data_IF_649496589950
#
_entry.id   IF_649496589950
#
_cell.length_a   1.000
_cell.length_b   1.000
_cell.length_c   1.000
_cell.angle_alpha   90.00
_cell.angle_beta   90.00
_cell.angle_gamma   90.00
#
_symmetry.space_group_name_H-M   'P 1'
#
loop_
_entity.id
_entity.type
_entity.pdbx_description
1 polymer ?
#
# COMPACT_ATOMS: atom_id res chain seq x y z
N UNK A 1 13.83 33.57 6.52
CA UNK A 1 14.80 34.92 6.61
C UNK A 1 15.54 35.21 5.35
N UNK A 2 15.91 33.84 4.16
CA UNK A 2 16.47 34.40 3.04
C UNK A 2 15.94 34.28 1.97
N UNK A 3 14.65 34.59 1.68
CA UNK A 3 13.74 35.12 0.77
C UNK A 3 12.76 36.35 1.36
N UNK A 4 13.07 37.04 0.75
CA UNK A 4 12.62 38.35 0.54
C UNK A 4 11.60 38.37 0.27
N UNK A 5 10.36 38.92 0.09
CA UNK A 5 9.54 38.99 -0.85
C UNK A 5 9.21 39.42 -1.89
N UNK A 6 10.32 39.62 -2.47
CA UNK A 6 10.51 40.62 -4.06
C UNK A 6 10.75 39.31 -5.12
N UNK A 7 11.32 37.98 -4.95
CA UNK A 7 11.47 37.16 -5.60
C UNK A 7 10.40 36.77 -6.71
N UNK A 8 10.64 37.20 -7.86
CA UNK A 8 10.22 36.76 -8.99
C UNK A 8 8.56 35.77 -8.67
N UNK A 9 7.71 36.19 -9.09
CA UNK A 9 6.28 35.50 -9.24
C UNK A 9 5.68 35.26 -7.94
N UNK A 10 4.91 35.90 -7.67
CA UNK A 10 3.41 35.95 -6.83
C UNK A 10 3.07 34.75 -5.85
N UNK A 11 4.27 34.07 -4.99
CA UNK A 11 4.23 33.51 -4.21
C UNK A 11 4.14 34.09 -2.34
N UNK A 12 3.15 34.00 -1.94
CA UNK A 12 3.67 34.42 -0.77
C UNK A 12 4.42 33.93 0.48
N UNK A 13 4.85 34.54 1.30
CA UNK A 13 5.68 32.94 2.66
C UNK A 13 4.84 32.61 2.91
N UNK A 14 3.58 32.62 3.32
CA UNK A 14 2.82 31.11 3.72
C UNK A 14 2.50 30.34 2.67
N UNK A 15 2.29 30.54 1.53
CA UNK A 15 2.44 30.00 0.19
C UNK A 15 3.67 29.15 -0.06
N UNK A 16 4.64 29.86 0.02
CA UNK A 16 6.44 29.00 0.47
C UNK A 16 6.15 28.03 1.18
N UNK A 17 6.35 28.41 2.59
CA UNK A 17 6.31 27.69 3.63
C UNK A 17 5.67 26.32 3.43
N UNK A 18 4.50 26.64 3.12
CA UNK A 18 3.40 25.61 3.65
C UNK A 18 3.74 24.78 2.34
N UNK A 19 3.74 24.74 0.94
CA UNK A 19 4.34 23.79 0.06
C UNK A 19 5.40 22.90 0.04
N UNK A 20 6.52 24.13 1.15
CA UNK A 20 7.99 23.40 1.26
C UNK A 20 7.92 22.64 2.06
N UNK A 21 7.25 22.68 3.50
CA UNK A 21 6.81 22.00 4.39
C UNK A 21 5.88 20.58 4.03
N UNK A 22 4.71 20.81 2.71
CA UNK A 22 4.25 19.67 2.98
C UNK A 22 4.63 18.62 1.90
N UNK A 23 6.11 19.11 1.14
CA UNK A 23 6.82 18.49 0.38
C UNK A 23 7.60 18.00 1.18
N UNK A 24 8.68 18.60 1.82
CA UNK A 24 9.57 17.75 2.57
C UNK A 24 9.24 16.62 4.07
N UNK A 25 8.18 17.16 4.45
CA UNK A 25 7.73 16.22 5.45
C UNK A 25 6.60 14.80 5.06
N UNK A 26 6.29 15.57 3.70
CA UNK A 26 5.64 14.57 3.20
C UNK A 26 6.49 13.56 2.47
N UNK A 27 7.71 13.68 2.42
CA UNK A 27 8.36 12.53 1.99
C UNK A 27 9.42 12.28 3.13
N UNK A 28 9.48 12.76 4.57
CA UNK A 28 10.43 12.55 5.49
C UNK A 28 11.52 12.53 5.55
N UNK A 29 11.66 14.00 4.55
CA UNK A 29 13.26 14.61 4.61
C UNK A 29 14.14 14.15 5.92
N UNK A 30 15.20 13.84 5.83
CA UNK A 30 16.10 14.10 6.74
C UNK A 30 17.90 14.16 6.23
N UNK A 31 19.00 14.85 7.12
CA UNK A 31 20.56 14.68 6.34
C UNK A 31 20.59 15.86 5.06
N UNK A 32 19.62 16.50 5.07
CA UNK A 32 20.21 16.94 3.60
C UNK A 32 21.19 18.55 3.55
N UNK A 33 21.85 18.01 2.37
CA UNK A 33 23.05 18.86 2.19
C UNK A 33 23.40 19.18 0.89
N UNK A 34 23.67 20.29 0.75
CA UNK A 34 23.53 21.07 -0.35
C UNK A 34 24.87 21.40 -0.64
N UNK A 35 25.80 21.48 -2.12
CA UNK A 35 27.12 21.03 -1.87
C UNK A 35 26.73 22.34 -3.60
N UNK A 36 27.94 23.08 -3.14
CA UNK A 36 27.78 23.97 -4.61
C UNK A 36 28.75 23.83 -5.47
N UNK A 37 28.65 23.54 -6.42
CA UNK A 37 29.53 22.73 -7.15
C UNK A 37 30.01 23.60 -8.60
N UNK A 38 29.56 24.85 -8.83
CA UNK A 38 29.83 25.80 -10.04
C UNK A 38 29.11 27.11 -9.74
N UNK A 39 29.77 28.33 -10.02
CA UNK A 39 29.01 29.57 -10.13
C UNK A 39 29.26 30.46 -11.05
N UNK A 40 28.75 31.09 -12.01
CA UNK A 40 28.48 32.31 -13.30
C UNK A 40 28.23 33.05 -12.83
N UNK A 41 29.33 33.84 -12.44
CA UNK A 41 28.79 35.69 -11.53
C UNK A 41 28.29 36.60 -13.00
N UNK A 42 28.60 36.21 -14.38
CA UNK A 42 28.47 37.58 -15.11
C UNK A 42 26.12 37.05 -15.27
N UNK A 43 26.31 35.45 -15.31
CA UNK A 43 24.51 35.01 -15.52
C UNK A 43 23.94 34.98 -14.52
N UNK A 44 24.18 35.00 -13.09
CA UNK A 44 23.93 35.30 -11.95
C UNK A 44 23.26 34.10 -11.19
N UNK A 45 24.14 32.60 -11.75
CA UNK A 45 23.82 31.17 -11.24
C UNK A 45 24.79 30.58 -10.63
N UNK A 46 24.29 29.73 -9.96
CA UNK A 46 24.67 28.40 -9.72
C UNK A 46 24.62 27.43 -9.49
N UNK A 47 25.47 26.48 -9.85
CA UNK A 47 24.93 24.91 -10.22
C UNK A 47 25.05 24.06 -8.38
N UNK A 48 24.83 23.49 -8.16
CA UNK A 48 24.43 22.99 -6.74
C UNK A 48 23.97 21.18 -6.62
N UNK A 49 24.49 20.32 -5.90
CA UNK A 49 24.38 19.12 -5.69
C UNK A 49 23.65 19.02 -4.50
N UNK A 50 22.42 18.60 -4.68
CA UNK A 50 21.42 18.43 -3.12
C UNK A 50 21.53 16.74 -3.23
N UNK A 51 21.69 16.23 -1.74
CA UNK A 51 21.54 15.36 -1.13
C UNK A 51 20.68 15.10 0.35
N UNK A 52 19.52 14.19 0.01
CA UNK A 52 18.65 13.58 1.35
C UNK A 52 18.23 12.68 1.37
N UNK A 53 18.08 12.26 2.68
CA UNK A 53 17.56 10.97 2.95
C UNK A 53 16.08 11.14 2.81
N UNK A 54 15.13 9.98 2.59
CA UNK A 54 13.95 10.13 2.33
C UNK A 54 13.38 8.75 2.75
N UNK A 55 12.21 8.57 2.76
CA UNK A 55 11.14 7.34 3.12
C UNK A 55 11.47 6.42 2.10
N UNK A 56 11.82 6.88 0.42
CA UNK A 56 12.47 6.00 -0.22
C UNK A 56 13.85 5.51 -0.65
N UNK A 57 14.58 6.18 0.71
CA UNK A 57 16.01 6.14 0.86
C UNK A 57 16.62 7.30 0.06
N UNK A 58 18.00 7.36 0.11
CA UNK A 58 18.55 8.21 -0.37
C UNK A 58 18.32 8.78 -1.70
N UNK A 59 18.37 9.91 -2.14
CA UNK A 59 18.19 10.70 -3.44
C UNK A 59 18.82 12.34 -3.29
N UNK A 60 19.67 11.68 -4.55
CA UNK A 60 20.71 12.81 -4.28
C UNK A 60 20.28 13.18 -6.09
N UNK A 61 20.59 14.72 -6.52
CA UNK A 61 20.18 15.52 -8.11
C UNK A 61 21.31 16.53 -8.02
N UNK A 62 21.07 17.27 -8.93
CA UNK A 62 22.01 18.71 -9.75
C UNK A 62 20.69 18.99 -9.70
N UNK A 63 21.11 20.76 -9.53
CA UNK A 63 20.25 21.30 -9.66
C UNK A 63 20.87 23.24 -10.21
N UNK A 64 19.96 24.07 -10.51
CA UNK A 64 20.84 25.29 -11.03
C UNK A 64 19.69 26.26 -10.03
N UNK A 65 20.22 27.34 -9.56
CA UNK A 65 19.78 28.53 -9.03
C UNK A 65 20.05 29.73 -9.49
N UNK A 66 19.08 30.45 -10.12
CA UNK A 66 19.28 31.80 -10.30
C UNK A 66 19.16 33.25 -9.30
N UNK A 67 20.21 33.98 -9.66
CA UNK A 67 20.04 35.05 -8.75
C UNK A 67 19.45 36.53 -9.15
N UNK A 68 18.90 37.68 -8.90
CA UNK A 68 18.97 39.03 -9.07
C UNK A 68 19.57 40.12 -7.64
N UNK A 69 20.25 40.56 -8.49
CA UNK A 69 21.05 41.97 -7.51
C UNK A 69 20.01 43.16 -7.81
N UNK A 70 19.67 43.48 -6.36
CA UNK A 70 18.59 44.30 -5.96
C UNK A 70 19.49 45.19 -4.56
N UNK A 71 19.67 46.36 -4.70
CA UNK A 71 20.24 47.18 -3.50
C UNK A 71 21.50 47.21 -2.97
N UNK A 72 22.49 45.73 -3.95
CA UNK A 72 23.48 45.44 -3.31
C UNK A 72 23.53 44.25 -2.87
N UNK A 73 22.44 43.31 -2.54
CA UNK A 73 22.32 41.77 -2.37
C UNK A 73 21.90 41.19 -3.31
N UNK A 74 22.02 39.83 -3.03
CA UNK A 74 21.60 38.72 -3.77
C UNK A 74 20.27 38.41 -3.50
N UNK A 75 19.28 37.75 -4.30
CA UNK A 75 18.15 37.71 -4.17
C UNK A 75 17.85 36.23 -4.97
N UNK A 76 17.68 35.42 -4.17
CA UNK A 76 17.14 33.87 -5.25
C UNK A 76 16.70 33.83 -5.88
N UNK A 77 15.32 34.01 -7.13
CA UNK A 77 14.79 33.71 -8.02
C UNK A 77 14.17 32.45 -7.80
N UNK A 78 13.03 32.10 -6.76
CA UNK A 78 12.55 30.38 -6.49
C UNK A 78 11.55 30.50 -7.49
N UNK A 79 11.36 29.19 -7.78
CA UNK A 79 10.93 28.61 -8.40
C UNK A 79 10.70 26.93 -7.58
N UNK A 80 9.72 26.39 -8.05
CA UNK A 80 9.94 24.82 -7.30
C UNK A 80 10.54 23.73 -8.01
N UNK A 81 11.14 24.26 -8.96
CA UNK A 81 12.22 23.34 -9.49
C UNK A 81 13.34 23.16 -8.31
N UNK A 82 13.96 24.03 -7.75
CA UNK A 82 14.59 24.24 -7.00
C UNK A 82 14.55 22.86 -5.67
N UNK A 83 12.51 22.64 -5.44
CA UNK A 83 13.01 22.02 -4.59
C UNK A 83 13.49 19.99 -5.43
N UNK A 84 13.04 20.30 -6.99
CA UNK A 84 13.19 18.97 -7.28
C UNK A 84 13.22 19.60 -8.89
N UNK A 85 14.42 19.18 -9.97
CA UNK A 85 14.66 19.82 -10.98
C UNK A 85 13.35 19.73 -12.30
N UNK A 86 12.47 18.78 -11.84
CA UNK A 86 11.34 18.46 -12.49
C UNK A 86 10.10 18.79 -12.34
N UNK A 87 9.55 19.67 -11.01
CA UNK A 87 8.92 20.06 -10.31
C UNK A 87 8.11 21.27 -10.68
N UNK A 88 7.41 21.43 -11.24
CA UNK A 88 6.42 22.69 -11.54
C UNK A 88 5.30 22.70 -10.39
N UNK A 89 5.09 24.28 -10.45
CA UNK A 89 4.35 24.82 -9.53
C UNK A 89 2.56 24.31 -9.54
N UNK A 90 2.35 23.42 -10.44
CA UNK A 90 1.14 22.73 -10.14
C UNK A 90 1.26 21.42 -10.12
N UNK A 91 2.32 20.98 -10.03
CA UNK A 91 2.85 19.63 -9.74
C UNK A 91 2.58 19.31 -8.49
N UNK A 92 2.43 17.76 -8.05
CA UNK A 92 2.25 17.35 -6.83
C UNK A 92 3.27 16.10 -6.52
N UNK A 93 4.29 16.35 -5.20
CA UNK A 93 4.94 14.84 -4.88
C UNK A 93 3.86 13.49 -4.12
N UNK A 94 4.35 12.73 -4.84
CA UNK A 94 3.54 11.23 -4.35
C UNK A 94 4.66 11.05 -3.91
N UNK A 95 4.08 9.67 -2.25
CA UNK A 95 4.72 8.44 -2.16
C UNK A 95 3.59 7.96 -2.29
N UNK A 96 4.72 6.28 -2.32
CA UNK A 96 3.35 5.01 -2.78
C UNK A 96 4.55 4.33 -2.53
N UNK A 97 4.08 3.41 -1.51
CA UNK A 97 4.53 2.45 -0.74
C UNK A 97 4.30 0.79 -1.84
N UNK A 98 4.82 -0.07 -1.57
CA UNK A 98 4.78 -1.27 -2.25
C UNK A 98 5.27 -2.08 -1.37
N UNK A 99 3.53 -2.66 -0.79
CA UNK A 99 3.84 -4.25 0.02
C UNK A 99 4.89 -5.50 -0.23
N UNK A 100 5.70 -5.50 0.57
CA UNK A 100 6.56 -6.28 0.69
C UNK A 100 6.34 -8.00 0.52
N UNK A 101 6.41 -9.19 -0.37
CA UNK A 101 5.90 -9.93 0.11
C UNK A 101 6.71 -10.90 1.40
N UNK A 102 5.66 -11.24 2.11
CA UNK A 102 5.98 -12.39 3.50
C UNK A 102 6.98 -13.23 2.82
N UNK A 103 8.20 -13.35 3.15
CA UNK A 103 9.15 -14.75 2.78
C UNK A 103 8.26 -16.36 3.04
N UNK A 104 8.95 -17.05 2.37
CA UNK A 104 8.68 -18.41 2.55
C UNK A 104 9.15 -19.24 3.74
N UNK A 105 8.37 -20.35 4.64
CA UNK A 105 8.89 -21.23 5.01
C UNK A 105 9.14 -22.48 4.12
N UNK A 106 10.38 -22.76 4.44
CA UNK A 106 10.47 -24.42 3.22
C UNK A 106 11.21 -25.14 4.07
N UNK A 107 11.48 -26.62 4.26
CA UNK A 107 11.97 -27.97 4.65
C UNK A 107 13.24 -27.75 3.92
N UNK A 108 14.20 -28.57 4.66
CA UNK A 108 15.38 -28.68 4.22
C UNK A 108 15.54 -29.36 2.58
N UNK A 109 14.26 -30.25 2.26
CA UNK A 109 14.22 -30.80 1.21
C UNK A 109 13.49 -29.47 0.27
N UNK A 110 13.54 -28.20 0.13
CA UNK A 110 12.79 -27.34 -0.55
C UNK A 110 11.40 -27.30 -0.54
N UNK A 111 10.71 -28.35 0.20
CA UNK A 111 8.90 -28.07 0.25
C UNK A 111 8.47 -27.12 1.53
N UNK A 112 7.27 -26.50 0.89
CA UNK A 112 6.47 -25.39 1.29
C UNK A 112 5.97 -25.58 3.05
N UNK A 113 6.36 -25.12 3.92
CA UNK A 113 5.62 -25.27 5.06
C UNK A 113 5.07 -24.45 5.43
N UNK A 114 5.00 -22.47 4.74
CA UNK A 114 4.54 -21.58 4.60
C UNK A 114 4.42 -20.93 3.70
N UNK A 115 3.53 -20.53 3.02
CA UNK A 115 3.77 -19.09 1.78
C UNK A 115 2.56 -19.07 1.26
N UNK A 116 3.03 -17.85 0.27
CA UNK A 116 1.60 -17.61 -0.76
C UNK A 116 1.05 -17.88 -1.37
N UNK A 117 -0.57 -18.39 -1.42
CA UNK A 117 -1.17 -18.65 -1.70
C UNK A 117 -2.34 -18.32 -2.17
N UNK A 118 -3.38 -19.27 -2.95
CA UNK A 118 -4.52 -18.52 -3.35
C UNK A 118 -6.05 -18.88 -2.78
N UNK A 119 -6.86 -17.91 -2.64
CA UNK A 119 -8.03 -18.25 -2.24
C UNK A 119 -9.26 -17.56 -2.63
N UNK A 120 -10.52 -17.91 -2.64
CA UNK A 120 -11.42 -17.24 -3.11
C UNK A 120 -12.13 -16.41 -2.06
N UNK A 121 -12.45 -15.31 -2.28
CA UNK A 121 -12.55 -14.04 -1.53
C UNK A 121 -14.47 -13.99 -1.82
N UNK A 122 -15.04 -14.61 -1.06
CA UNK A 122 -17.18 -14.30 -1.55
C UNK A 122 -17.37 -13.10 -1.00
N UNK A 123 -17.88 -12.62 -2.03
CA UNK A 123 -18.55 -11.14 -1.12
C UNK A 123 -19.59 -10.72 -2.04
N UNK A 124 -20.13 -9.35 -1.89
CA UNK A 124 -21.34 -8.82 -2.60
C UNK A 124 -21.15 -7.17 -2.77
N UNK A 125 -21.66 -7.09 -3.81
CA UNK A 125 -21.90 -5.34 -3.89
C UNK A 125 -23.09 -5.22 -3.70
N UNK A 126 -23.48 -4.14 -2.64
CA UNK A 126 -24.74 -3.75 -1.54
C UNK A 126 -25.80 -3.57 -3.01
N UNK A 127 -25.30 -2.20 -3.92
CA UNK A 127 -26.08 -2.23 -5.06
C UNK A 127 -26.71 -2.66 -5.88
N UNK A 128 -26.53 -3.87 -6.11
CA UNK A 128 -26.51 -5.23 -6.48
C UNK A 128 -27.12 -6.44 -6.57
N UNK A 129 -27.78 -6.13 -5.13
CA UNK A 129 -28.54 -7.11 -4.28
C UNK A 129 -29.76 -6.88 -4.46
N UNK A 130 -30.54 -7.87 -5.20
CA UNK A 130 -32.37 -7.91 -5.48
C UNK A 130 -33.00 -8.47 -4.17
N UNK A 131 -33.98 -7.75 -3.31
CA UNK A 131 -34.33 -8.59 -2.22
C UNK A 131 -32.82 -8.75 -1.30
N UNK A 132 -32.72 -7.59 -1.04
CA UNK A 132 -31.85 -7.65 0.17
C UNK A 132 -31.77 -8.59 1.37
N UNK A 133 -33.12 -8.80 1.80
CA UNK A 133 -33.48 -9.65 3.30
C UNK A 133 -33.21 -11.51 2.52
N UNK A 134 -33.76 -11.65 1.13
CA UNK A 134 -33.55 -12.95 0.69
C UNK A 134 -32.16 -13.06 0.31
N UNK A 135 -31.68 -12.60 0.35
CA UNK A 135 -30.21 -12.50 -0.44
C UNK A 135 -29.27 -12.88 1.04
N UNK A 136 -29.56 -12.27 1.90
CA UNK A 136 -28.61 -12.16 3.22
C UNK A 136 -28.85 -13.58 3.38
N UNK A 137 -30.32 -13.93 3.56
CA UNK A 137 -30.42 -15.16 4.26
C UNK A 137 -29.74 -16.40 3.38
N UNK A 138 -30.04 -16.17 2.21
CA UNK A 138 -29.76 -17.56 1.12
C UNK A 138 -28.12 -17.20 1.87
N UNK A 139 -27.35 -16.11 1.47
CA UNK A 139 -25.73 -16.08 1.93
C UNK A 139 -25.62 -16.60 3.08
N UNK A 140 -26.40 -16.31 3.74
CA UNK A 140 -26.17 -17.19 5.47
C UNK A 140 -26.33 -18.29 5.38
N UNK A 141 -27.35 -19.13 4.91
CA UNK A 141 -26.98 -20.65 4.52
C UNK A 141 -26.19 -21.22 3.79
N UNK A 142 -25.50 -20.75 2.79
CA UNK A 142 -24.62 -21.40 1.76
C UNK A 142 -22.90 -21.10 2.67
N UNK A 143 -22.74 -19.84 2.91
CA UNK A 143 -21.62 -19.55 3.95
C UNK A 143 -21.82 -19.75 5.11
N UNK A 144 -22.74 -20.60 5.84
CA UNK A 144 -22.90 -20.92 7.28
C UNK A 144 -21.89 -19.65 8.09
N UNK A 145 -22.84 -18.62 7.93
CA UNK A 145 -22.70 -17.31 8.89
C UNK A 145 -23.63 -17.01 9.33
N UNK A 146 -23.98 -16.41 10.50
CA UNK A 146 -25.09 -15.35 10.29
C UNK A 146 -25.63 -14.60 9.94
N UNK A 147 -26.64 -14.53 9.91
CA UNK A 147 -27.50 -13.13 9.33
C UNK A 147 -26.96 -11.91 9.73
N UNK A 148 -26.79 -11.65 11.06
CA UNK A 148 -26.47 -10.75 11.78
C UNK A 148 -25.17 -10.37 11.61
N UNK A 149 -24.30 -10.88 11.17
CA UNK A 149 -22.45 -11.05 10.97
C UNK A 149 -22.26 -10.09 9.42
N UNK A 150 -23.80 -10.94 8.55
CA UNK A 150 -23.65 -10.00 7.11
C UNK A 150 -24.11 -8.56 7.18
N UNK A 151 -24.96 -8.37 7.62
CA UNK A 151 -25.50 -6.99 7.87
C UNK A 151 -24.88 -5.91 8.27
N UNK A 152 -23.88 -6.82 9.47
CA UNK A 152 -23.19 -5.69 10.32
C UNK A 152 -21.92 -5.49 8.91
N UNK A 153 -21.53 -6.05 8.17
CA UNK A 153 -20.39 -6.19 7.39
C UNK A 153 -20.99 -5.17 6.47
N UNK A 154 -22.34 -5.31 6.28
CA UNK A 154 -23.12 -4.55 4.89
C UNK A 154 -23.15 -3.37 5.14
N UNK A 155 -23.24 -2.66 7.10
CA UNK A 155 -24.08 -1.56 7.74
C UNK A 155 -22.49 -0.98 7.71
N UNK A 156 -21.11 -1.26 7.70
CA UNK A 156 -20.49 -0.62 8.01
C UNK A 156 -19.74 0.81 7.09
N UNK A 157 -18.88 1.90 7.83
CA UNK A 157 -19.01 3.08 7.18
C UNK A 157 -18.73 3.43 5.89
N UNK A 158 -17.81 2.71 5.65
CA UNK A 158 -17.29 2.63 4.13
C UNK A 158 -17.73 1.97 3.01
N UNK A 159 -18.43 0.91 3.44
CA UNK A 159 -19.67 0.92 2.94
C UNK A 159 -20.58 1.43 1.55
N UNK A 160 -20.30 1.48 0.02
CA UNK A 160 -21.01 1.92 -0.32
C UNK A 160 -21.60 1.22 -1.42
N UNK A 161 -22.99 1.58 -2.16
CA UNK A 161 -23.73 0.45 -3.77
C UNK A 161 -22.67 0.19 -4.19
N UNK A 162 -21.49 0.40 -4.88
CA UNK A 162 -20.68 -0.24 -6.02
C UNK A 162 -19.32 -0.85 -4.85
N UNK A 163 -19.46 -0.69 -3.56
CA UNK A 163 -18.39 -1.23 -3.12
C UNK A 163 -18.34 -2.67 -3.25
N UNK A 164 -17.48 -3.70 -3.11
CA UNK A 164 -16.99 -5.27 -2.92
C UNK A 164 -17.06 -5.21 -1.27
N UNK A 165 -17.92 -5.87 -0.39
CA UNK A 165 -18.15 -6.44 0.64
C UNK A 165 -17.72 -7.59 0.50
N UNK A 166 -15.92 -8.29 1.58
CA UNK A 166 -15.74 -9.38 1.45
C UNK A 166 -17.05 -10.13 2.76
N UNK A 167 -17.26 -11.33 2.63
CA UNK A 167 -18.24 -11.97 3.65
C UNK A 167 -17.44 -13.05 4.05
N UNK A 168 -16.74 -14.03 3.45
CA UNK A 168 -15.89 -15.19 4.10
C UNK A 168 -15.14 -15.64 2.59
N UNK A 169 -13.73 -16.08 3.34
CA UNK A 169 -12.68 -16.90 2.44
C UNK A 169 -12.84 -17.63 2.34
N UNK A 170 -12.40 -18.73 1.55
CA UNK A 170 -12.53 -19.92 1.19
C UNK A 170 -11.43 -20.82 0.13
N UNK A 171 -11.32 -21.97 0.10
CA UNK A 171 -9.80 -22.54 -0.10
C UNK A 171 -10.40 -22.23 -1.66
N UNK A 172 -9.69 -22.13 -2.66
CA UNK A 172 -9.58 -21.74 -4.52
C UNK A 172 -10.12 -22.95 -4.41
N UNK A 173 -11.31 -23.54 -5.60
CA UNK A 173 -11.43 -24.94 -5.75
C UNK A 173 -9.81 -25.18 -7.08
N UNK A 174 -10.04 -26.39 -6.70
CA UNK A 174 -9.01 -26.75 -7.23
C UNK A 174 -9.53 -27.67 -8.86
N UNK A 175 -9.40 -26.60 -10.07
CA UNK A 175 -9.76 -27.11 -11.15
C UNK A 175 -8.96 -28.69 -11.73
N UNK A 176 -7.77 -28.74 -11.37
CA UNK A 176 -7.16 -30.23 -11.57
C UNK A 176 -8.04 -31.55 -10.56
N UNK A 177 -8.28 -30.60 -9.96
CA UNK A 177 -9.19 -32.00 -8.75
C UNK A 177 -10.19 -32.56 -9.51
N UNK A 178 -11.03 -31.14 -10.18
CA UNK A 178 -12.22 -31.32 -10.44
C UNK A 178 -11.86 -32.43 -11.83
N UNK A 179 -11.33 -32.35 -12.56
CA UNK A 179 -10.36 -32.86 -13.91
C UNK A 179 -10.10 -34.44 -14.08
N UNK A 180 -10.11 -35.02 -12.64
CA UNK A 180 -9.47 -36.25 -12.10
C UNK A 180 -10.67 -37.09 -12.34
N UNK A 181 -9.73 -38.08 -12.75
CA UNK A 181 -10.77 -39.29 -12.93
C UNK A 181 -12.24 -39.78 -11.98
N UNK A 182 -12.28 -39.74 -10.75
CA UNK A 182 -12.48 -39.59 -9.31
C UNK A 182 -12.91 -38.04 -8.70
N UNK A 183 -13.55 -37.33 -8.73
CA UNK A 183 -13.19 -36.16 -7.95
C UNK A 183 -13.48 -36.35 -6.79
N UNK A 184 -13.35 -36.05 -5.40
CA UNK A 184 -13.45 -35.89 -4.34
C UNK A 184 -14.68 -35.11 -4.15
N UNK A 185 -15.21 -35.78 -3.20
CA UNK A 185 -16.71 -35.02 -2.76
C UNK A 185 -16.63 -33.61 -2.31
N UNK A 186 -15.89 -32.94 -1.54
CA UNK A 186 -15.79 -31.96 -0.53
C UNK A 186 -15.41 -31.07 -1.61
N UNK A 187 -14.59 -31.17 -2.74
CA UNK A 187 -14.14 -30.45 -4.29
C UNK A 187 -15.54 -30.00 -4.71
N UNK A 188 -15.95 -31.07 -5.19
CA UNK A 188 -17.35 -31.04 -5.64
C UNK A 188 -18.68 -30.12 -4.92
N UNK A 189 -18.52 -30.64 -3.76
CA UNK A 189 -19.74 -29.81 -2.93
C UNK A 189 -19.44 -28.53 -2.47
N UNK A 190 -18.00 -27.69 -2.85
CA UNK A 190 -17.41 -26.15 -3.22
C UNK A 190 -17.72 -25.90 -4.24
N UNK A 191 -17.62 -26.64 -5.11
CA UNK A 191 -18.20 -26.04 -6.29
C UNK A 191 -19.45 -25.33 -6.91
N UNK A 192 -20.14 -26.80 -6.08
CA UNK A 192 -21.87 -26.54 -6.10
C UNK A 192 -22.15 -25.31 -5.62
N UNK A 193 -21.61 -25.27 -3.89
CA UNK A 193 -22.20 -23.95 -3.28
C UNK A 193 -21.26 -22.75 -4.10
N UNK A 194 -20.63 -22.82 -4.72
CA UNK A 194 -19.87 -21.26 -5.85
C UNK A 194 -20.88 -21.07 -6.44
N UNK A 195 -21.41 -22.11 -7.57
CA UNK A 195 -21.99 -22.04 -8.43
C UNK A 195 -23.39 -21.35 -8.11
N UNK A 196 -24.00 -22.25 -6.88
CA UNK A 196 -25.54 -21.21 -5.93
C UNK A 196 -25.40 -19.82 -5.47
N UNK A 197 -23.70 -19.57 -5.21
CA UNK A 197 -23.68 -18.27 -4.90
C UNK A 197 -23.72 -17.47 -5.73
N UNK A 198 -23.30 -17.73 -7.14
CA UNK A 198 -23.53 -16.85 -8.01
C UNK A 198 -24.31 -16.80 -8.84
N UNK A 199 -25.31 -17.44 -8.57
CA UNK A 199 -26.71 -17.26 -9.17
C UNK A 199 -27.33 -16.28 -8.38
N UNK A 200 -27.03 -16.12 -6.89
CA UNK A 200 -27.39 -14.78 -6.39
C UNK A 200 -26.94 -13.39 -6.78
N UNK A 201 -27.97 -12.55 -7.32
CA UNK A 201 -27.75 -11.32 -7.93
C UNK A 201 -27.00 -10.09 -6.69
N UNK A 202 -25.42 -9.55 -7.65
CA UNK A 202 -24.60 -8.73 -6.67
C UNK A 202 -23.45 -9.76 -6.09
N UNK A 203 -23.36 -10.75 -5.73
CA UNK A 203 -22.61 -11.69 -5.41
C UNK A 203 -21.39 -12.04 -6.43
N UNK A 204 -19.91 -11.68 -5.67
CA UNK A 204 -18.86 -11.89 -6.37
C UNK A 204 -17.70 -12.69 -5.97
N UNK A 205 -17.31 -13.41 -6.22
CA UNK A 205 -16.08 -14.32 -5.93
C UNK A 205 -15.11 -13.91 -7.02
N UNK A 206 -13.76 -13.20 -6.33
CA UNK A 206 -12.92 -12.99 -6.73
C UNK A 206 -11.64 -13.91 -5.74
N UNK A 207 -10.27 -13.94 -6.49
CA UNK A 207 -9.28 -14.71 -6.07
C UNK A 207 -8.29 -13.28 -5.19
N UNK A 208 -7.92 -13.82 -3.96
CA UNK A 208 -7.53 -13.24 -2.95
C UNK A 208 -5.94 -14.21 -2.65
N UNK A 209 -4.65 -13.45 -2.05
CA UNK A 209 -3.42 -13.94 -1.59
C UNK A 209 -3.60 -14.26 -0.66
N UNK A 210 -3.11 -15.25 0.28
CA UNK A 210 -3.30 -15.66 1.60
C UNK A 210 -2.17 -16.02 1.61
N UNK A 211 -2.06 -16.31 3.18
CA UNK A 211 -0.67 -17.27 3.88
C UNK A 211 -1.02 -18.38 3.77
N UNK A 212 -0.77 -19.91 2.83
CA UNK A 212 -0.72 -20.81 3.23
C UNK A 212 -0.09 -21.69 3.84
N UNK A 213 -0.60 -23.23 4.23
CA UNK A 213 0.23 -23.66 5.33
C UNK A 213 -0.48 -25.51 4.63
N UNK A 214 0.55 -25.42 3.95
CA UNK A 214 0.46 -26.92 3.15
C UNK A 214 0.57 -28.23 4.09
N UNK A 215 0.73 -28.15 5.26
CA UNK A 215 0.81 -29.40 5.76
C UNK A 215 -0.41 -28.90 7.15
N UNK A 216 -0.87 -28.15 7.20
CA UNK A 216 -2.11 -27.77 8.16
C UNK A 216 -1.43 -28.21 9.31
N UNK A 217 -2.59 -28.96 10.14
CA UNK A 217 -2.36 -28.89 11.50
C UNK A 217 -0.96 -29.87 11.73
N UNK A 218 -0.62 -30.91 10.98
CA UNK A 218 0.15 -31.70 11.28
C UNK A 218 1.73 -30.65 11.50
N UNK A 219 1.82 -29.82 10.88
CA UNK A 219 3.16 -28.68 11.10
C UNK A 219 2.90 -27.21 11.74
N UNK A 220 1.48 -27.22 12.56
CA UNK A 220 0.87 -26.11 13.61
C UNK A 220 1.28 -25.92 14.10
N UNK A 221 2.03 -26.48 15.29
CA UNK A 221 2.95 -26.06 16.19
C UNK A 221 4.46 -25.43 16.17
N UNK A 222 5.00 -26.08 14.98
CA UNK A 222 6.22 -25.76 14.63
C UNK A 222 5.95 -24.40 13.81
N UNK A 223 5.17 -24.57 12.92
CA UNK A 223 5.48 -23.20 11.63
C UNK A 223 4.54 -21.78 12.58
N UNK A 224 3.10 -22.39 13.39
CA UNK A 224 2.78 -21.20 13.36
C UNK A 224 1.82 -20.77 12.38
N UNK A 225 1.67 -19.30 12.87
CA UNK A 225 0.41 -18.98 11.84
C UNK A 225 0.56 -16.89 12.16
N UNK A 226 0.50 -16.39 10.62
CA UNK A 226 0.15 -14.80 10.98
C UNK A 226 -1.42 -14.43 11.18
N UNK A 227 -1.38 -13.04 11.78
CA UNK A 227 -2.99 -12.97 12.08
C UNK A 227 -2.37 -11.13 11.58
N UNK A 228 -3.71 -10.52 11.66
CA UNK A 228 -3.94 -8.98 11.00
C UNK A 228 -3.61 -8.27 12.67
N UNK A 229 -2.73 -7.36 12.01
CA UNK A 229 -1.91 -6.39 13.39
C UNK A 229 -3.25 -5.99 13.99
N UNK A 230 -3.23 -5.89 15.37
CA UNK A 230 -3.67 -5.57 16.40
C UNK A 230 -3.41 -3.97 16.38
N UNK A 231 -4.31 -2.73 17.21
CA UNK A 231 -3.55 -1.65 17.80
C UNK A 231 -2.35 -1.88 18.45
N UNK A 232 -2.60 -3.11 19.72
CA UNK A 232 -1.71 -3.27 20.33
C UNK A 232 -0.22 -3.47 19.75
N UNK A 233 -0.30 -3.91 18.77
CA UNK A 233 0.93 -4.87 17.64
C UNK A 233 1.05 -3.45 17.09
N UNK A 234 0.73 -2.45 16.42
CA UNK A 234 1.63 -1.26 16.21
C UNK A 234 1.97 -0.55 17.02
N UNK A 235 1.38 -0.46 18.48
CA UNK A 235 2.07 0.46 19.39
C UNK A 235 3.36 -0.21 20.22
N UNK A 236 3.24 -1.92 19.67
CA UNK A 236 5.11 -2.63 20.43
C UNK A 236 5.35 -2.57 19.19
N UNK A 237 5.68 -2.52 17.68
CA UNK A 237 6.29 -2.59 16.92
C UNK A 237 6.20 -0.87 16.11
N UNK A 238 6.35 0.15 16.83
CA UNK A 238 5.99 1.35 16.09
C UNK A 238 7.44 2.08 15.43
N UNK A 239 7.39 2.34 14.44
CA UNK A 239 8.61 2.59 13.30
C UNK A 239 9.05 1.55 12.45
N UNK A 240 9.10 0.14 12.79
CA UNK A 240 9.13 -0.99 12.34
C UNK A 240 8.28 -1.38 11.07
N UNK A 241 7.63 -0.48 10.43
CA UNK A 241 6.90 0.21 9.30
C UNK A 241 5.59 -1.20 9.14
N UNK A 242 4.60 -1.71 10.04
CA UNK A 242 3.27 -1.72 10.09
C UNK A 242 2.57 -0.60 9.99
N UNK A 243 1.67 -1.57 9.06
CA UNK A 243 -0.01 -0.90 9.33
C UNK A 243 -0.84 -1.88 9.81
N UNK A 244 -2.25 -0.55 9.35
CA UNK A 244 -3.44 -1.62 10.23
C UNK A 244 -3.98 -2.72 9.01
N UNK A 245 -3.41 -2.66 8.14
CA UNK A 245 -3.73 -3.64 6.69
C UNK A 245 -2.71 -4.76 6.85
N UNK A 246 -1.36 -4.67 7.48
CA UNK A 246 -0.43 -6.02 7.67
C UNK A 246 -1.03 -7.28 8.44
N UNK A 247 -0.24 -8.18 7.86
CA UNK A 247 0.22 -9.46 9.07
C UNK A 247 1.40 -9.39 9.34
N UNK A 248 1.35 -10.22 11.05
CA UNK A 248 2.26 -10.51 11.63
C UNK A 248 2.10 -11.81 11.87
N UNK A 249 3.23 -12.41 12.43
CA UNK A 249 3.44 -13.92 12.87
C UNK A 249 3.07 -13.53 14.41
N UNK A 250 2.31 -14.48 15.09
CA UNK A 250 2.16 -14.66 16.45
C UNK A 250 2.65 -16.03 17.04
N UNK A 251 3.12 -16.98 16.51
CA UNK A 251 3.85 -18.34 17.03
C UNK A 251 4.85 -19.22 15.88
N UNK A 252 5.26 -19.95 16.80
CA UNK A 252 6.07 -21.26 16.04
C UNK A 252 7.34 -20.35 14.94
N UNK A 253 7.70 -20.50 14.15
CA UNK A 253 8.31 -19.95 12.82
C UNK A 253 8.08 -18.92 12.47
N UNK A 254 6.57 -18.62 12.05
CA UNK A 254 5.93 -17.34 11.94
C UNK A 254 6.76 -16.59 12.79
N UNK A 255 6.04 -16.30 14.18
CA UNK A 255 6.89 -15.31 14.82
C UNK A 255 7.83 -15.02 15.64
N UNK A 256 9.28 -16.22 15.19
CA UNK A 256 10.36 -16.16 15.60
C UNK A 256 11.38 -16.03 14.79
N UNK A 257 11.11 -15.93 13.19
CA UNK A 257 11.65 -15.07 12.33
C UNK A 257 10.83 -14.33 11.41
N UNK A 258 9.94 -13.40 12.32
CA UNK A 258 9.07 -12.09 12.01
C UNK A 258 9.63 -11.09 11.29
N UNK A 259 10.77 -10.72 11.53
CA UNK A 259 11.45 -10.14 10.96
C UNK A 259 12.29 -10.26 9.50
N UNK A 260 12.38 -11.53 9.61
CA UNK A 260 13.39 -11.78 8.49
C UNK A 260 11.70 -12.24 7.45
N UNK A 261 10.29 -13.03 8.08
CA UNK A 261 9.83 -13.17 7.04
C UNK A 261 8.99 -11.73 6.68
N UNK A 262 8.83 -10.86 7.46
CA UNK A 262 7.68 -9.87 6.73
C UNK A 262 8.27 -8.88 6.10
N UNK A 263 9.84 -9.12 5.47
CA UNK A 263 10.67 -8.18 3.98
C UNK A 263 10.53 -7.03 4.21
N UNK A 264 10.71 -6.15 3.51
CA UNK A 264 11.10 -4.45 3.47
C UNK A 264 10.07 -3.88 2.58
N UNK A 265 9.15 -3.31 3.33
CA UNK A 265 8.00 -2.46 1.62
C UNK A 265 8.66 -1.42 0.93
N UNK A 266 8.72 -1.79 -0.38
CA UNK A 266 9.46 -0.55 -0.86
C UNK A 266 8.73 0.48 -1.54
N UNK A 267 9.34 1.76 -1.11
CA UNK A 267 8.96 2.90 -1.30
C UNK A 267 9.11 3.59 -2.56
N UNK A 268 8.18 4.38 -3.47
CA UNK A 268 8.72 5.80 -4.41
C UNK A 268 8.15 6.69 -4.08
N UNK A 269 8.52 7.39 -4.61
CA UNK A 269 8.40 9.46 -4.50
C UNK A 269 8.69 9.31 -6.11
N UNK A 270 7.68 10.24 -6.46
CA UNK A 270 6.67 10.54 -7.87
C UNK A 270 6.08 12.22 -7.81
N UNK A 271 6.86 12.52 -9.22
CA UNK A 271 6.28 13.76 -9.53
C UNK A 271 4.90 13.42 -10.16
N UNK A 272 4.01 13.79 -10.32
CA UNK A 272 2.66 13.92 -10.82
C UNK A 272 2.40 15.32 -11.55
N UNK A 273 1.72 15.40 -12.59
CA UNK A 273 1.38 16.53 -13.32
C UNK A 273 -0.35 16.87 -12.42
N UNK A 274 -0.32 17.95 -13.28
CA UNK A 274 -2.20 18.40 -12.62
C UNK A 274 -3.72 17.24 -13.21
N UNK A 275 -3.28 16.39 -14.14
CA UNK A 275 -3.61 15.27 -14.45
C UNK A 275 -3.54 14.32 -14.19
N UNK A 276 -2.03 14.08 -13.16
CA UNK A 276 -2.26 12.70 -12.91
C UNK A 276 -1.25 11.63 -13.73
N UNK A 277 -0.46 12.58 -14.52
CA UNK A 277 0.41 11.71 -15.27
C UNK A 277 1.57 11.84 -14.45
N UNK A 278 2.69 10.84 -14.53
CA UNK A 278 3.84 10.77 -14.02
C UNK A 278 4.80 11.69 -14.52
N UNK A 279 5.53 12.29 -14.21
CA UNK A 279 6.93 12.96 -14.97
C UNK A 279 8.22 12.38 -14.85
N UNK A 280 8.21 11.91 -13.35
CA UNK A 280 9.36 11.45 -12.46
C UNK A 280 9.31 10.42 -12.19
#
# INVERSE_FOLDING_TARGET
EMIDAGISGNISQEDFVKRNSAIYEGIDVDNMKVHITSYDKEQKEICYETSMDTVAGKVTFENKASFILEKGKYKLIWNDSLIFPELDSTDKVKVSTTSAKRGQIIDRNGHLLAGEGVASSIGVVPGKLENKNDAISQLAELLEMKTEDIEKKLAAKWVKDDSFVPLKTVPKVNELKLMSIEPDQETLAEKDRQEKLLEIPGVKISDITVREYPLGEAAAHLVGYVQNVTAEDLEEHAGEGYTSNSVIGKSGMEGLFEKELKGQNGCSITIVDSNGNKKK
#
